data_IF_495781029273
#
_entry.id   IF_495781029273
#
_cell.length_a   1.000
_cell.length_b   1.000
_cell.length_c   1.000
_cell.angle_alpha   90.00
_cell.angle_beta   90.00
_cell.angle_gamma   90.00
#
_symmetry.space_group_name_H-M   'P 1'
#
loop_
_entity.id
_entity.type
_entity.pdbx_description
1 polymer ?
#
# COMPACT_ATOMS: atom_id res chain seq x y z
N UNK A 1 -6.95 3.06 12.52
CA UNK A 1 -5.95 2.40 12.45
C UNK A 1 -6.85 0.96 11.87
N UNK A 2 -5.99 0.21 11.04
CA UNK A 2 -7.29 -1.03 10.48
C UNK A 2 -6.75 -1.80 11.63
N UNK A 3 -7.53 -2.90 11.48
CA UNK A 3 -7.43 -4.16 12.66
C UNK A 3 -6.44 -4.66 12.50
N UNK A 4 -5.62 -5.42 13.30
CA UNK A 4 -4.64 -6.50 12.88
C UNK A 4 -4.78 -7.49 12.19
N UNK A 5 -6.38 -8.18 12.28
CA UNK A 5 -6.59 -9.38 11.33
C UNK A 5 -6.55 -8.74 9.68
N UNK A 6 -6.72 -7.35 9.39
CA UNK A 6 -7.14 -6.88 7.96
C UNK A 6 -5.56 -7.10 7.60
N UNK A 7 -5.05 -6.51 8.40
CA UNK A 7 -3.44 -5.95 8.34
C UNK A 7 -2.70 -7.17 7.94
N UNK A 8 -2.55 -8.54 8.85
CA UNK A 8 -2.09 -9.86 8.14
C UNK A 8 -2.78 -10.45 7.10
N UNK A 9 -4.19 -10.27 6.90
CA UNK A 9 -4.67 -10.50 5.63
C UNK A 9 -4.61 -9.86 4.56
N UNK A 10 -4.06 -8.58 4.24
CA UNK A 10 -3.82 -7.74 2.96
C UNK A 10 -2.22 -8.01 2.76
N UNK A 11 -1.35 -8.01 3.81
CA UNK A 11 -0.14 -8.68 3.79
C UNK A 11 0.16 -9.95 3.31
N UNK A 12 -0.44 -11.19 3.40
CA UNK A 12 -0.51 -12.49 3.33
C UNK A 12 -0.91 -12.23 1.97
N UNK A 13 -1.85 -12.16 1.28
CA UNK A 13 -2.56 -12.18 0.24
C UNK A 13 -1.36 -10.99 -0.86
N UNK A 14 -1.11 -10.01 -0.52
CA UNK A 14 -0.34 -9.12 -1.16
C UNK A 14 1.30 -10.01 -1.54
N UNK A 15 1.80 -10.94 -0.26
CA UNK A 15 3.12 -11.26 -0.69
C UNK A 15 3.08 -12.70 -1.35
N UNK A 16 1.58 -13.33 -1.53
CA UNK A 16 1.41 -14.77 -1.78
C UNK A 16 1.82 -14.45 -3.75
N UNK A 17 2.80 -14.99 -3.92
CA UNK A 17 3.38 -15.70 -5.59
C UNK A 17 3.99 -14.46 -5.81
N UNK A 18 4.70 -13.08 -5.49
CA UNK A 18 5.14 -12.35 -5.81
C UNK A 18 6.87 -12.22 -5.47
N UNK A 19 7.40 -11.57 -5.94
CA UNK A 19 8.81 -11.13 -5.68
C UNK A 19 8.78 -10.36 -4.53
N UNK A 20 9.40 -10.48 -3.78
CA UNK A 20 9.75 -9.99 -2.18
C UNK A 20 10.12 -9.15 -2.00
N UNK A 21 10.90 -8.09 -3.13
CA UNK A 21 11.66 -6.84 -3.36
C UNK A 21 11.17 -5.97 -3.09
N UNK A 22 10.59 -5.03 -3.46
CA UNK A 22 9.91 -3.92 -3.64
C UNK A 22 8.70 -3.75 -3.43
N UNK A 23 8.04 -3.34 -2.35
CA UNK A 23 6.96 -2.82 -2.10
C UNK A 23 6.83 -1.57 -1.78
N UNK A 24 5.30 -0.86 -2.34
CA UNK A 24 4.65 0.15 -2.23
C UNK A 24 3.66 0.55 -1.47
N UNK A 25 3.70 1.43 -0.53
CA UNK A 25 2.66 1.45 0.41
C UNK A 25 1.95 2.58 0.69
N UNK A 26 0.77 2.93 0.18
CA UNK A 26 -0.04 3.84 0.59
C UNK A 26 -0.78 4.08 1.89
N UNK A 27 -0.89 5.23 1.90
CA UNK A 27 -1.28 5.02 3.77
C UNK A 27 -0.35 4.69 4.98
N UNK A 28 0.42 5.70 5.12
CA UNK A 28 1.87 5.08 6.28
C UNK A 28 0.86 4.98 7.60
N UNK A 29 0.23 5.95 7.86
CA UNK A 29 -0.85 6.13 9.40
C UNK A 29 0.39 5.88 10.37
N UNK A 30 -0.12 5.09 11.34
CA UNK A 30 0.91 5.03 12.44
C UNK A 30 2.25 3.80 11.94
N UNK A 31 2.32 3.83 10.96
CA UNK A 31 3.42 2.76 10.45
C UNK A 31 3.39 1.60 10.84
N UNK A 32 2.27 0.97 11.53
CA UNK A 32 2.40 -0.73 11.86
C UNK A 32 2.44 -1.82 11.04
N UNK A 33 1.74 -1.20 9.66
CA UNK A 33 1.35 -2.40 8.48
C UNK A 33 3.06 -2.16 7.70
N UNK A 34 3.55 -0.80 7.57
CA UNK A 34 4.97 -0.49 7.21
C UNK A 34 5.80 -1.67 8.21
N UNK A 35 6.46 -1.15 9.65
CA UNK A 35 7.11 -1.73 9.90
C UNK A 35 6.77 -3.77 9.67
N UNK A 36 5.73 -4.03 9.69
CA UNK A 36 5.47 -5.52 9.44
C UNK A 36 6.24 -5.99 8.05
N UNK A 37 5.79 -5.66 7.21
CA UNK A 37 6.15 -5.46 6.05
C UNK A 37 7.74 -5.43 5.62
N UNK A 38 8.34 -4.49 6.30
CA UNK A 38 9.91 -3.89 6.32
C UNK A 38 10.32 -5.70 6.49
N UNK A 39 10.03 -6.45 7.71
CA UNK A 39 10.24 -7.70 8.13
C UNK A 39 10.36 -8.82 6.81
N UNK A 40 9.56 -8.63 6.05
CA UNK A 40 8.94 -9.73 5.10
C UNK A 40 9.58 -9.30 3.47
N UNK A 41 10.30 -8.47 3.24
CA UNK A 41 10.64 -7.37 2.07
C UNK A 41 12.03 -6.99 2.11
N UNK A 42 12.25 -7.19 1.03
CA UNK A 42 13.70 -6.36 1.19
C UNK A 42 14.05 -4.67 1.18
N UNK A 43 12.71 -3.84 0.59
CA UNK A 43 12.87 -2.19 0.55
C UNK A 43 11.19 -2.32 0.52
N UNK A 44 10.57 -1.39 1.42
CA UNK A 44 9.56 -0.92 1.45
C UNK A 44 9.33 0.99 1.12
N UNK A 45 8.76 1.24 0.41
CA UNK A 45 8.64 2.65 0.45
C UNK A 45 7.01 2.84 0.73
N UNK A 46 7.25 3.91 1.34
CA UNK A 46 5.48 4.37 1.94
C UNK A 46 5.15 5.74 1.81
N UNK A 47 4.02 6.21 1.37
CA UNK A 47 3.44 7.35 1.45
C UNK A 47 2.35 8.33 2.23
N UNK A 48 2.42 9.39 2.91
CA UNK A 48 1.69 9.63 3.85
C UNK A 48 1.90 10.95 3.31
N UNK A 49 0.35 11.45 3.43
CA UNK A 49 -0.52 12.62 2.98
C UNK A 49 -0.29 13.90 3.87
N UNK A 50 -0.42 13.22 5.41
CA UNK A 50 -0.25 13.73 6.69
C UNK A 50 0.83 13.72 7.17
N UNK A 51 1.33 14.98 7.12
CA UNK A 51 3.02 15.03 7.82
C UNK A 51 3.38 14.91 9.59
N UNK A 52 2.11 15.00 10.29
CA UNK A 52 2.80 14.59 11.52
C UNK A 52 2.43 13.08 11.62
N UNK A 53 1.60 12.73 10.56
CA UNK A 53 1.78 11.09 10.95
C UNK A 53 2.82 10.98 10.42
N UNK A 54 3.34 11.19 9.26
CA UNK A 54 4.63 10.50 8.66
C UNK A 54 6.10 10.83 9.51
N UNK A 55 5.91 11.89 10.45
CA UNK A 55 7.31 12.20 11.09
C UNK A 55 7.17 11.30 12.61
N UNK A 56 6.02 10.59 13.06
CA UNK A 56 5.65 10.01 14.11
C UNK A 56 6.16 8.30 13.52
N UNK A 57 5.20 8.40 12.39
CA UNK A 57 5.71 7.04 11.82
C UNK A 57 7.17 7.00 11.81
N UNK A 58 8.09 7.78 10.82
CA UNK A 58 9.86 8.12 10.83
C UNK A 58 10.53 7.72 12.38
N UNK A 59 10.05 8.52 13.28
CA UNK A 59 10.82 7.96 14.85
C UNK A 59 10.57 7.22 14.79
N UNK A 60 9.29 5.95 14.53
CA UNK A 60 9.34 4.69 15.52
C UNK A 60 10.32 3.83 14.65
N UNK A 61 10.41 4.00 13.57
CA UNK A 61 11.00 3.25 12.86
C UNK A 61 12.08 3.58 13.13
N UNK A 62 13.13 4.66 13.35
CA UNK A 62 13.82 4.79 13.88
C UNK A 62 14.36 4.03 15.14
N UNK A 63 13.92 4.15 16.19
CA UNK A 63 13.69 3.62 17.63
C UNK A 63 14.36 2.12 17.40
N UNK A 64 12.91 1.31 16.07
CA UNK A 64 13.01 0.21 15.86
C UNK A 64 14.42 -0.30 14.56
N UNK A 65 15.58 0.44 14.59
CA UNK A 65 16.14 0.12 13.76
C UNK A 65 15.66 -0.46 12.94
N UNK A 66 14.78 0.28 11.80
CA UNK A 66 14.27 -0.08 10.73
C UNK A 66 14.74 -0.05 9.45
N UNK A 67 15.73 -0.42 8.25
CA UNK A 67 16.85 0.38 7.89
C UNK A 67 16.32 0.57 6.18
N UNK A 68 15.15 -0.36 5.85
CA UNK A 68 14.85 -0.40 4.39
C UNK A 68 13.27 0.30 4.16
N UNK A 69 13.18 1.17 4.84
CA UNK A 69 11.99 1.83 4.36
C UNK A 69 12.12 3.31 4.30
N UNK A 70 11.12 3.56 3.11
CA UNK A 70 11.67 4.84 2.73
C UNK A 70 9.93 5.90 2.79
N UNK A 71 10.14 6.97 2.99
CA UNK A 71 8.64 7.33 3.42
C UNK A 71 9.24 8.95 2.46
N UNK A 72 7.64 9.36 1.99
CA UNK A 72 7.37 10.58 1.02
C UNK A 72 6.43 11.02 2.03
N UNK A 73 6.05 12.14 2.32
CA UNK A 73 4.74 12.88 1.97
C UNK A 73 4.83 13.25 0.88
N UNK A 74 3.49 13.11 0.55
CA UNK A 74 2.68 13.35 -0.60
C UNK A 74 1.26 12.91 -1.15
N UNK A 75 0.44 12.93 -1.92
CA UNK A 75 -0.76 12.82 -2.13
C UNK A 75 -0.47 11.47 -2.68
N UNK A 76 -1.15 10.21 -2.29
CA UNK A 76 -0.99 8.39 -2.48
C UNK A 76 -1.47 7.92 -4.33
N UNK A 77 -2.82 9.17 -4.43
CA UNK A 77 -3.26 8.88 -5.60
C UNK A 77 -2.15 8.38 -6.63
N UNK A 78 -1.08 9.07 -6.86
CA UNK A 78 -0.49 9.42 -7.69
C UNK A 78 0.98 7.77 -7.67
N UNK A 79 0.99 7.07 -6.43
CA UNK A 79 1.80 5.98 -6.16
C UNK A 79 3.39 7.13 -5.95
N UNK A 80 4.04 6.59 -6.44
CA UNK A 80 6.18 6.87 -6.12
C UNK A 80 6.61 6.63 -7.32
N UNK A 81 6.48 7.93 -8.10
CA UNK A 81 7.07 6.82 -9.65
C UNK A 81 8.33 6.48 -9.90
N UNK A 82 9.03 7.55 -9.45
CA UNK A 82 10.57 7.49 -9.05
C UNK A 82 11.28 6.47 -8.97
N UNK A 83 10.33 5.42 -7.57
CA UNK A 83 11.40 4.26 -7.57
C UNK A 83 10.53 3.04 -7.86
N UNK A 84 9.44 3.26 -9.12
CA UNK A 84 8.86 2.09 -9.13
C UNK A 84 9.73 1.64 -10.74
N UNK A 85 9.22 0.40 -11.30
CA UNK A 85 8.15 -0.36 -10.49
C UNK A 85 8.30 -1.36 -9.13
N UNK A 86 7.03 -1.39 -8.99
CA UNK A 86 6.92 -2.33 -7.81
C UNK A 86 6.29 -3.71 -7.93
N UNK A 87 6.88 -4.45 -7.26
CA UNK A 87 6.58 -6.01 -7.13
C UNK A 87 5.26 -6.15 -6.58
N UNK A 88 5.41 -5.42 -5.30
CA UNK A 88 3.67 -5.33 -5.04
C UNK A 88 3.46 -3.55 -4.71
N UNK A 89 1.93 -3.49 -4.28
CA UNK A 89 1.18 -2.22 -3.98
C UNK A 89 0.12 -2.80 -2.77
N UNK A 90 0.39 -1.83 -1.56
CA UNK A 90 -0.82 -2.18 -0.76
C UNK A 90 -1.47 -0.45 -0.49
N UNK A 91 -2.61 -0.52 -0.30
CA UNK A 91 -3.33 0.47 -0.21
C UNK A 91 -4.45 0.43 1.27
N UNK A 92 -4.23 1.29 2.03
CA UNK A 92 -5.03 1.00 3.17
C UNK A 92 -5.75 2.37 3.60
N UNK A 93 -6.28 2.68 2.46
CA UNK A 93 -7.82 3.66 2.36
C UNK A 93 -8.03 3.09 1.02
N UNK A 94 -9.37 3.59 1.08
CA UNK A 94 -10.43 3.38 -0.13
C UNK A 94 -10.73 4.44 -1.13
N UNK A 95 -9.92 4.43 -2.42
CA UNK A 95 -10.85 5.34 -3.21
C UNK A 95 -12.08 4.52 -3.90
N UNK A 96 -12.80 5.45 -4.92
CA UNK A 96 -14.08 4.88 -5.19
C UNK A 96 -13.38 3.78 -6.31
N UNK A 97 -12.64 4.28 -6.87
CA UNK A 97 -11.99 3.75 -8.19
C UNK A 97 -10.40 3.39 -8.00
N UNK A 98 -9.85 2.33 -8.54
CA UNK A 98 -8.52 1.75 -8.65
C UNK A 98 -7.50 3.08 -9.65
N UNK A 99 -6.56 3.91 -9.27
CA UNK A 99 -5.88 4.63 -9.52
C UNK A 99 -5.27 3.90 -10.25
N UNK A 100 -5.42 4.39 -12.03
CA UNK A 100 -4.93 4.01 -13.03
C UNK A 100 -3.22 3.95 -12.64
N UNK A 101 -2.64 5.35 -12.01
CA UNK A 101 -0.79 5.37 -11.80
C UNK A 101 -0.69 4.47 -10.72
N UNK A 102 -1.43 3.54 -10.17
CA UNK A 102 -0.76 2.50 -9.18
C UNK A 102 -0.62 1.21 -9.86
N UNK A 103 -2.09 0.94 -11.17
CA UNK A 103 -1.63 0.16 -12.08
C UNK A 103 -0.35 -0.01 -12.96
N UNK A 104 0.14 1.40 -13.27
CA UNK A 104 1.08 1.39 -14.14
C UNK A 104 2.84 1.63 -13.49
N UNK A 105 2.41 1.38 -11.98
CA UNK A 105 3.70 1.44 -11.13
C UNK A 105 3.99 -0.09 -11.27
N UNK A 106 3.38 -1.22 -11.37
CA UNK A 106 3.36 -2.63 -11.23
C UNK A 106 4.18 -3.00 -11.73
N UNK A 107 5.38 -3.77 -11.35
CA UNK A 107 5.66 -4.90 -12.43
C UNK A 107 5.62 -6.00 -13.22
N UNK A 108 5.65 -6.46 -13.91
CA UNK A 108 5.25 -7.59 -14.44
C UNK A 108 5.14 -8.66 -13.75
N UNK A 109 3.79 -9.62 -13.28
CA UNK A 109 3.99 -10.38 -12.25
C UNK A 109 3.90 -9.64 -11.12
N UNK A 110 3.59 -8.65 -10.74
CA UNK A 110 2.97 -7.78 -9.44
C UNK A 110 1.86 -7.74 -9.61
N UNK A 111 1.77 -7.27 -7.98
CA UNK A 111 0.08 -7.55 -7.19
C UNK A 111 -0.57 -5.73 -6.12
N UNK A 112 -1.33 -5.71 -6.89
CA UNK A 112 -1.90 -4.53 -5.83
C UNK A 112 -2.95 -4.94 -4.82
N UNK A 113 -3.12 -4.54 -4.40
CA UNK A 113 -4.35 -5.21 -3.00
C UNK A 113 -4.61 -3.81 -2.55
N UNK A 114 -5.66 -3.47 -2.76
CA UNK A 114 -6.45 -2.38 -2.56
C UNK A 114 -8.04 -2.51 -1.97
N UNK A 115 -8.12 -2.14 -1.12
CA UNK A 115 -10.07 -1.64 -1.03
C UNK A 115 -10.58 -0.58 -1.95
N UNK A 116 -11.94 -0.62 -2.55
CA UNK A 116 -12.59 -0.16 -3.46
C UNK A 116 -13.85 0.47 -3.27
N UNK A 117 -14.62 1.38 -3.04
CA UNK A 117 -15.85 1.85 -3.10
C UNK A 117 -16.03 2.77 -1.84
N UNK A 118 -17.35 3.12 -1.75
CA UNK A 118 -17.41 4.40 -1.22
C UNK A 118 -17.52 4.12 0.46
N UNK A 119 -18.12 5.03 1.10
CA UNK A 119 -18.10 4.62 2.34
C UNK A 119 -19.33 3.67 2.70
N UNK A 120 -20.37 2.79 2.38
CA UNK A 120 -21.04 2.10 2.86
C UNK A 120 -20.63 0.88 2.35
N UNK A 121 -20.09 0.93 1.24
CA UNK A 121 -19.43 -0.35 0.24
C UNK A 121 -18.01 -0.38 -0.30
N UNK A 122 -17.32 -1.14 0.45
CA UNK A 122 -16.04 -1.69 0.01
C UNK A 122 -15.77 -2.71 -0.40
N UNK A 123 -15.02 -3.06 -1.07
CA UNK A 123 -14.23 -4.56 -1.33
C UNK A 123 -13.21 -4.39 -1.25
N UNK A 124 -12.08 -5.32 -0.87
CA UNK A 124 -10.82 -5.96 -1.17
C UNK A 124 -10.63 -6.14 -2.18
N UNK A 125 -9.85 -5.52 -3.29
CA UNK A 125 -9.60 -6.14 -4.62
C UNK A 125 -7.57 -6.61 -4.73
N UNK A 126 -7.99 -7.54 -5.23
CA UNK A 126 -6.67 -8.26 -5.31
C UNK A 126 -6.07 -8.03 -7.42
N UNK A 127 -4.88 -7.06 -7.46
CA UNK A 127 -5.09 -6.97 -9.28
C UNK A 127 -3.44 -7.59 -9.26
N UNK A 128 -3.46 -8.36 -10.40
CA UNK A 128 -1.93 -8.93 -10.51
C UNK A 128 -2.16 -8.79 -11.97
N UNK A 129 -0.85 -8.06 -12.25
CA UNK A 129 -0.30 -7.86 -13.77
C UNK A 129 0.21 -9.11 -14.42
N UNK A 130 -0.16 -9.47 -15.69
CA UNK A 130 0.37 -10.40 -16.68
C UNK A 130 0.67 -9.59 -17.96
N UNK A 131 1.99 -9.29 -17.91
CA UNK A 131 2.48 -8.94 -18.50
C UNK A 131 1.55 -7.41 -19.01
N UNK A 132 0.93 -6.92 -19.96
CA UNK A 132 0.29 -6.08 -20.58
C UNK A 132 -1.07 -5.96 -19.79
N UNK A 133 -1.53 -7.08 -19.34
CA UNK A 133 -2.91 -7.39 -18.84
C UNK A 133 -3.25 -7.08 -17.09
N UNK A 134 -4.06 -7.20 -17.14
CA UNK A 134 -4.30 -7.07 -15.39
C UNK A 134 -5.53 -7.80 -14.58
N UNK A 135 -5.49 -8.79 -13.64
CA UNK A 135 -6.37 -9.52 -13.71
C UNK A 135 -6.86 -9.05 -12.18
N UNK A 136 -8.25 -9.15 -12.09
CA UNK A 136 -8.67 -8.50 -10.79
C UNK A 136 -9.55 -9.65 -10.08
N UNK A 137 -9.13 -9.89 -8.68
CA UNK A 137 -10.38 -10.65 -8.29
C UNK A 137 -10.64 -9.62 -6.63
N UNK A 138 -12.14 -9.97 -6.60
CA UNK A 138 -12.84 -9.24 -5.41
C UNK A 138 -12.51 -10.45 -4.45
N UNK A 139 -12.45 -9.87 -3.31
CA UNK A 139 -12.15 -10.13 -1.68
C UNK A 139 -13.16 -9.86 -0.76
N UNK A 140 -12.72 -10.01 0.52
CA UNK A 140 -13.60 -9.92 1.73
C UNK A 140 -14.20 -8.38 1.29
N UNK A 141 -15.36 -7.97 1.85
CA UNK A 141 -16.16 -6.60 2.46
C UNK A 141 -15.22 -6.03 3.97
N UNK A 142 -14.86 -4.79 2.97
CA UNK A 142 -13.84 -4.07 3.96
C UNK A 142 -14.53 -2.78 4.64
N UNK A 143 -13.63 -1.98 5.85
CA UNK A 143 -14.20 -1.07 5.87
C UNK A 143 -12.89 0.07 5.84
N UNK A 144 -12.49 1.12 5.58
CA UNK A 144 -11.50 2.00 5.46
C UNK A 144 -11.78 3.26 5.25
N UNK A 145 -10.57 3.93 5.59
CA UNK A 145 -11.09 5.80 5.07
C UNK A 145 -10.67 5.93 4.05
N UNK A 146 -11.32 6.99 4.00
CA UNK A 146 -11.42 7.46 2.32
C UNK A 146 -9.86 7.34 1.22
N UNK A 147 -9.36 7.24 0.49
CA UNK A 147 -8.35 8.11 -0.12
C UNK A 147 -9.01 9.80 -0.56
N UNK A 148 -7.84 10.55 -0.16
CA UNK A 148 -8.34 11.78 -0.04
C UNK A 148 -7.28 12.12 -1.07
N UNK A 149 -7.36 12.92 -1.98
CA UNK A 149 -6.24 13.79 -2.51
C UNK A 149 -5.55 14.55 -2.28
N UNK A 150 -4.22 15.13 -2.23
CA UNK A 150 -3.48 16.03 -1.91
C UNK A 150 -3.14 16.02 -0.90
N UNK A 151 -2.33 17.05 -0.11
CA UNK A 151 -1.64 16.97 1.17
C UNK A 151 -1.84 17.27 2.48
N UNK A 152 -1.82 17.55 3.43
CA UNK A 152 -2.28 17.58 4.72
C UNK A 152 -1.32 18.06 6.15
#
# INVERSE_FOLDING_TARGET
ISQPYIVARMTEVLLAGIQKKKVLEIGTGSGYQTAVLSRLVERVFSVERIEPLQNKARERFYQLKLNNIRLKYSDGTWGWNENGLYDGIIVTCAPEEVPGALLMQLSPGGRLVIPVGGSENQSLRVIDRNGTTFDETVLDDVSFVPLLSGEE
#
